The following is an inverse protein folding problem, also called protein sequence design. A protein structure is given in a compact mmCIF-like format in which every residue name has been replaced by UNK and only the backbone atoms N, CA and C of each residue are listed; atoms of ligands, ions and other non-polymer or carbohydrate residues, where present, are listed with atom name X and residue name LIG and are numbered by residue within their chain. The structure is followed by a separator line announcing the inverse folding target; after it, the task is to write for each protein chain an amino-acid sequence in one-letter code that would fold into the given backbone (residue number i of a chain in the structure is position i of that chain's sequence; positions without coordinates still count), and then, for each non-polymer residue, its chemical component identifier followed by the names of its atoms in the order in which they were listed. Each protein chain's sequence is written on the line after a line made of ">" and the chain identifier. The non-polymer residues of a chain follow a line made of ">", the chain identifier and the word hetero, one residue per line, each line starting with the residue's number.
data_IF_313453741830
#
_entry.id   IF_313453741830
#
_cell.length_a   1.000
_cell.length_b   1.000
_cell.length_c   1.000
_cell.angle_alpha   90.00
_cell.angle_beta   90.00
_cell.angle_gamma   90.00
#
_symmetry.space_group_name_H-M   'P 1'
#
loop_
_entity.id
_entity.type
_entity.pdbx_description
1 polymer ?
#
# COMPACT_ATOMS: atom_id res chain seq x y z
N UNK A 1 -0.97 5.00 8.98
CA UNK A 1 0.33 4.35 9.89
C UNK A 1 1.14 5.36 9.40
N UNK A 2 2.04 5.74 10.52
CA UNK A 2 3.50 6.81 10.46
C UNK A 2 4.55 5.96 9.94
N UNK A 3 4.62 5.94 9.07
CA UNK A 3 5.94 5.56 7.98
C UNK A 3 7.21 6.15 8.89
N UNK A 4 8.78 5.09 9.54
CA UNK A 4 9.90 5.91 9.88
C UNK A 4 10.64 6.15 8.50
N UNK A 5 10.46 7.42 8.08
CA UNK A 5 11.47 7.17 6.86
C UNK A 5 11.14 8.32 5.74
N UNK A 6 9.48 8.69 6.13
CA UNK A 6 8.81 9.37 4.76
C UNK A 6 7.74 10.80 5.67
N UNK A 7 8.00 11.77 5.35
CA UNK A 7 7.13 12.32 5.80
C UNK A 7 6.14 12.65 5.70
N UNK A 8 4.84 12.05 4.77
CA UNK A 8 4.18 11.45 3.87
C UNK A 8 3.31 10.35 4.60
N UNK A 9 2.25 10.66 5.66
CA UNK A 9 1.31 9.28 5.94
C UNK A 9 0.56 8.85 5.10
N UNK A 10 0.74 7.65 4.86
CA UNK A 10 -0.71 7.02 3.71
C UNK A 10 -1.91 6.94 4.54
N UNK A 11 -2.88 7.75 4.00
CA UNK A 11 -4.01 8.27 4.53
C UNK A 11 -5.23 7.43 4.05
N UNK A 12 -5.93 7.08 5.01
CA UNK A 12 -7.55 6.38 4.53
C UNK A 12 -7.66 7.53 3.15
N UNK A 13 -8.25 7.12 1.71
CA UNK A 13 -8.25 7.30 0.38
C UNK A 13 -6.80 7.31 -0.29
N UNK A 14 -5.73 7.52 -0.42
CA UNK A 14 -4.60 6.79 -1.32
C UNK A 14 -4.88 5.78 -2.41
N UNK A 15 -5.49 6.45 -3.77
CA UNK A 15 -5.26 5.72 -4.43
C UNK A 15 -4.06 4.32 -4.97
N UNK A 16 -4.09 3.27 -5.08
CA UNK A 16 -2.44 2.42 -5.71
C UNK A 16 -2.87 2.12 -6.77
N UNK A 17 -2.45 2.12 -7.81
CA UNK A 17 -2.17 1.72 -9.33
C UNK A 17 -1.20 0.94 -9.68
N UNK A 18 -1.54 0.03 -10.36
CA UNK A 18 -0.75 -1.20 -10.52
C UNK A 18 -0.29 -2.20 -9.29
N UNK A 19 -1.29 -2.76 -8.92
CA UNK A 19 -1.30 -3.77 -7.88
C UNK A 19 -0.94 -5.37 -8.06
N UNK A 20 0.13 -5.97 -7.77
CA UNK A 20 0.43 -7.33 -7.97
C UNK A 20 0.15 -7.95 -6.90
N UNK A 21 -0.49 -9.28 -6.70
CA UNK A 21 -1.28 -10.12 -6.01
C UNK A 21 -0.33 -11.31 -5.60
N UNK A 22 0.25 -11.61 -4.62
CA UNK A 22 1.33 -12.64 -4.52
C UNK A 22 1.01 -13.64 -3.13
N UNK A 23 1.62 -14.94 -3.40
CA UNK A 23 0.57 -15.76 -2.27
C UNK A 23 1.96 -15.39 -1.32
N UNK A 24 1.32 -14.65 0.40
CA UNK A 24 1.78 -14.98 1.58
C UNK A 24 1.03 -13.81 2.27
N UNK A 25 1.51 -13.52 3.79
CA UNK A 25 0.50 -12.99 4.87
C UNK A 25 0.36 -11.52 4.53
N UNK A 26 1.29 -10.94 3.52
CA UNK A 26 1.12 -9.41 2.85
C UNK A 26 0.97 -10.25 1.12
N UNK A 27 -0.30 -9.98 0.76
CA UNK A 27 -0.96 -10.85 -0.06
C UNK A 27 -0.92 -9.40 -1.53
N UNK A 28 -0.62 -7.78 -1.29
CA UNK A 28 -0.93 -7.17 -2.17
C UNK A 28 0.23 -6.37 -1.99
N UNK A 29 1.10 -6.25 -3.38
CA UNK A 29 1.91 -5.78 -3.41
C UNK A 29 1.74 -4.56 -4.23
N UNK A 30 2.33 -3.37 -4.02
CA UNK A 30 1.78 -2.10 -5.12
C UNK A 30 2.55 -0.97 -4.52
N UNK A 31 3.30 0.07 -5.88
CA UNK A 31 3.15 0.96 -5.98
C UNK A 31 2.91 2.46 -5.76
N UNK A 32 2.80 3.10 -4.53
CA UNK A 32 2.72 4.03 -4.28
C UNK A 32 3.17 5.58 -4.84
N UNK A 33 2.81 6.63 -5.50
CA UNK A 33 3.64 7.42 -5.82
C UNK A 33 3.88 8.30 -4.56
N UNK A 34 5.10 8.68 -4.49
CA UNK A 34 5.89 9.16 -3.54
C UNK A 34 5.88 8.57 -2.38
N UNK A 35 5.50 7.43 -2.41
CA UNK A 35 6.34 6.80 -1.05
C UNK A 35 6.93 5.37 -1.36
N UNK A 36 7.46 4.87 -2.58
CA UNK A 36 7.95 4.08 -3.11
C UNK A 36 6.55 2.11 -3.19
N UNK A 37 6.96 1.24 -3.32
CA UNK A 37 6.93 0.06 -2.69
C UNK A 37 6.63 -0.57 -1.64
N UNK A 38 5.22 -0.78 -1.48
CA UNK A 38 4.89 -1.08 -0.11
C UNK A 38 3.77 -2.13 -0.25
N UNK A 39 4.19 -3.40 0.60
CA UNK A 39 3.32 -4.89 0.40
C UNK A 39 2.21 -4.55 1.98
N UNK A 40 0.74 -4.66 1.42
CA UNK A 40 -0.23 -4.28 2.14
C UNK A 40 -0.80 -5.36 2.13
N UNK A 41 -1.89 -5.80 3.62
CA UNK A 41 -2.73 -6.74 3.60
C UNK A 41 -3.91 -6.39 3.09
N UNK A 42 -4.66 -7.03 2.58
CA UNK A 42 -6.06 -7.29 1.82
C UNK A 42 -7.24 -7.17 2.91
N UNK A 43 -7.02 -6.73 4.18
CA UNK A 43 -8.23 -6.31 4.70
C UNK A 43 -8.26 -4.72 4.74
N UNK A 44 -6.52 -4.31 4.46
CA UNK A 44 -6.76 -2.34 4.52
C UNK A 44 -6.94 -1.98 3.48
N UNK A 45 -7.25 -2.46 2.04
CA UNK A 45 -7.68 -2.47 0.93
C UNK A 45 -9.22 -2.53 0.38
N UNK A 46 -9.93 -1.50 -0.15
CA UNK A 46 -10.76 -1.81 -0.47
C UNK A 46 -10.82 -1.52 -2.33
N UNK A 47 -11.15 -2.56 -3.13
CA UNK A 47 -11.40 -2.44 -4.60
C UNK A 47 -12.45 -1.19 -4.65
N UNK A 48 -12.17 -0.42 -5.77
CA UNK A 48 -12.49 1.06 -5.81
C UNK A 48 -12.45 0.73 -7.45
#
# INVERSE_FOLDING_TARGET
>A
LKIKGTSNAVKVGTKVKNIRLCDGDHNIDCKIPGHGAMKLKSEFVKKV
#
